data_IF_870543420690
#
_entry.id   IF_870543420690
#
_cell.length_a   1.000
_cell.length_b   1.000
_cell.length_c   1.000
_cell.angle_alpha   90.00
_cell.angle_beta   90.00
_cell.angle_gamma   90.00
#
_symmetry.space_group_name_H-M   'P 1'
#
loop_
_entity.id
_entity.type
_entity.pdbx_description
1 polymer ?
#
# COMPACT_ATOMS: atom_id res chain seq x y z
N UNK A 1 -21.07 8.66 0.36
CA UNK A 1 -20.69 9.84 -0.24
C UNK A 1 -19.96 10.69 1.20
N UNK A 2 -20.89 10.58 2.71
CA UNK A 2 -19.37 11.68 3.28
C UNK A 2 -18.63 11.00 3.46
N UNK A 3 -18.43 9.33 3.71
CA UNK A 3 -16.86 9.08 4.10
C UNK A 3 -15.97 9.48 2.83
N UNK A 4 -16.06 9.65 1.39
CA UNK A 4 -15.81 9.64 0.86
C UNK A 4 -15.02 11.15 0.76
N UNK A 5 -16.12 12.17 1.04
CA UNK A 5 -15.61 13.89 1.44
C UNK A 5 -14.23 13.61 2.75
N UNK A 6 -14.86 13.04 3.61
CA UNK A 6 -13.86 12.69 4.72
C UNK A 6 -12.23 12.44 3.91
N UNK A 7 -11.94 11.60 3.25
CA UNK A 7 -11.16 11.24 2.61
C UNK A 7 -10.43 12.31 1.69
N UNK A 8 -11.44 12.81 1.14
CA UNK A 8 -11.00 13.99 0.27
C UNK A 8 -10.60 15.16 1.25
N UNK A 9 -10.96 15.29 2.07
CA UNK A 9 -10.68 16.03 3.12
C UNK A 9 -9.21 15.58 3.59
N UNK A 10 -9.25 15.03 3.85
CA UNK A 10 -7.51 14.34 4.52
C UNK A 10 -6.54 14.20 3.41
N UNK A 11 -6.77 14.24 1.90
CA UNK A 11 -5.90 14.10 1.17
C UNK A 11 -5.71 15.56 0.64
N UNK A 12 -6.61 16.97 1.06
CA UNK A 12 -6.13 18.19 1.06
C UNK A 12 -4.98 18.17 2.34
N UNK A 13 -5.90 18.08 3.55
CA UNK A 13 -4.95 18.42 4.55
C UNK A 13 -3.24 17.57 3.86
N UNK A 14 -3.15 17.00 4.03
CA UNK A 14 -1.36 16.26 3.42
C UNK A 14 -1.38 16.52 2.07
N UNK A 15 -2.04 17.78 1.46
CA UNK A 15 -1.47 18.03 0.20
C UNK A 15 -1.45 17.25 -1.26
N UNK A 16 -2.04 17.01 -1.07
CA UNK A 16 -2.19 15.56 -2.00
C UNK A 16 -3.35 16.39 -3.01
N UNK A 17 -3.14 17.16 -4.12
CA UNK A 17 -3.57 18.00 -5.26
C UNK A 17 -3.82 17.26 -5.97
N UNK A 18 -3.26 15.97 -6.29
CA UNK A 18 -3.39 15.28 -7.97
C UNK A 18 -4.29 13.73 -7.31
N UNK A 19 -4.56 14.05 -5.89
CA UNK A 19 -5.92 12.37 -5.62
C UNK A 19 -6.90 13.02 -5.15
N UNK A 20 -7.72 12.07 -5.31
CA UNK A 20 -9.17 12.37 -5.39
C UNK A 20 -10.26 10.74 -5.41
N UNK A 21 -10.78 11.04 -4.11
CA UNK A 21 -11.82 9.90 -3.48
C UNK A 21 -13.03 10.08 -4.28
N UNK A 22 -13.90 8.75 -5.02
CA UNK A 22 -15.45 8.95 -5.06
C UNK A 22 -16.19 8.08 -4.14
N UNK A 23 -15.40 6.99 -3.66
CA UNK A 23 -15.67 5.59 -3.37
C UNK A 23 -14.85 5.46 -2.24
N UNK A 24 -14.80 4.68 -0.96
CA UNK A 24 -14.03 4.22 -0.29
C UNK A 24 -13.81 2.24 -0.71
N UNK A 25 -14.35 1.87 -1.77
CA UNK A 25 -13.89 0.57 -1.82
C UNK A 25 -13.36 0.54 -3.53
N UNK A 26 -12.66 2.15 -4.11
CA UNK A 26 -11.75 1.69 -4.56
C UNK A 26 -12.15 1.54 -6.57
N UNK A 27 -13.49 1.44 -6.79
CA UNK A 27 -13.94 0.55 -7.71
C UNK A 27 -13.61 1.92 -8.72
N UNK A 28 -13.68 1.59 -10.35
CA UNK A 28 -12.96 2.54 -11.16
C UNK A 28 -14.30 3.57 -11.28
N UNK A 29 -13.63 5.12 -11.33
CA UNK A 29 -14.63 6.02 -11.62
C UNK A 29 -13.44 7.32 -12.24
N UNK A 30 -14.20 8.18 -13.08
CA UNK A 30 -13.12 9.08 -13.83
C UNK A 30 -12.81 10.02 -13.32
N UNK A 31 -13.41 10.01 -11.67
CA UNK A 31 -13.10 11.48 -10.89
C UNK A 31 -12.31 10.43 -9.69
N UNK A 32 -11.78 9.34 -9.83
CA UNK A 32 -11.22 8.45 -8.71
C UNK A 32 -10.28 8.07 -9.12
N UNK A 33 -8.27 8.79 -8.71
CA UNK A 33 -7.23 9.03 -9.64
C UNK A 33 -6.43 9.61 -8.11
N UNK A 34 -5.45 9.35 -8.36
CA UNK A 34 -4.28 9.40 -7.28
C UNK A 34 -2.58 9.45 -8.30
N UNK A 35 -1.35 9.79 -7.79
CA UNK A 35 -0.38 9.34 -8.57
C UNK A 35 0.65 8.48 -7.46
N UNK A 36 1.59 8.00 -7.90
CA UNK A 36 2.92 7.67 -6.79
C UNK A 36 3.06 7.96 -5.64
N UNK A 37 3.56 9.59 -6.31
CA UNK A 37 4.34 10.64 -5.24
C UNK A 37 3.03 10.69 -3.84
N UNK A 38 1.76 10.96 -4.75
CA UNK A 38 0.65 10.86 -3.58
C UNK A 38 0.53 9.82 -2.57
N UNK A 39 0.54 8.77 -3.35
CA UNK A 39 0.24 7.52 -2.82
C UNK A 39 1.48 7.21 -1.29
N UNK A 40 2.59 7.41 -1.73
CA UNK A 40 3.57 7.14 -1.22
C UNK A 40 3.40 8.19 0.34
N UNK A 41 3.10 9.51 0.25
CA UNK A 41 2.60 10.48 1.19
C UNK A 41 1.71 9.63 1.76
N UNK A 42 0.58 9.47 1.45
CA UNK A 42 -0.75 9.19 2.17
C UNK A 42 -0.40 7.61 2.73
N UNK A 43 0.72 6.75 2.52
CA UNK A 43 1.38 5.73 3.13
C UNK A 43 2.03 6.11 4.23
N UNK A 44 2.92 6.70 3.86
CA UNK A 44 4.15 7.34 5.29
C UNK A 44 2.90 7.90 6.53
N UNK A 45 2.28 8.81 6.14
CA UNK A 45 1.33 9.07 7.01
C UNK A 45 0.31 8.58 7.96
N UNK A 46 -0.60 7.02 6.77
CA UNK A 46 -0.73 5.73 7.44
C UNK A 46 -0.03 5.26 8.39
N UNK A 47 1.16 5.14 7.87
CA UNK A 47 1.98 3.66 8.77
C UNK A 47 2.29 4.27 10.19
N UNK A 48 2.55 5.90 10.27
CA UNK A 48 2.34 5.94 11.49
C UNK A 48 0.79 5.40 12.85
N UNK A 49 -0.07 5.34 12.37
CA UNK A 49 -0.93 4.79 12.82
C UNK A 49 -0.79 3.24 13.11
N UNK A 50 -0.60 2.81 14.51
CA UNK A 50 -0.22 1.65 15.10
C UNK A 50 -0.94 0.50 14.76
N UNK A 51 -2.59 0.98 14.81
CA UNK A 51 -3.45 -0.24 14.48
C UNK A 51 -3.44 -0.54 12.82
N UNK A 52 -3.05 0.41 12.40
CA UNK A 52 -3.30 0.64 10.53
C UNK A 52 -1.76 -0.58 10.17
N UNK A 53 -0.79 -0.28 10.77
CA UNK A 53 0.58 -0.66 10.69
C UNK A 53 0.42 -2.13 10.78
N UNK A 54 -0.06 -2.63 11.88
CA UNK A 54 -0.20 -3.76 12.68
C UNK A 54 -1.48 -4.89 11.57
N UNK A 55 -2.37 -4.15 11.26
CA UNK A 55 -3.68 -4.93 10.65
C UNK A 55 -2.85 -5.26 9.07
N UNK A 56 -2.33 -4.00 8.50
CA UNK A 56 -1.68 -4.13 6.96
C UNK A 56 -0.28 -5.47 6.78
N UNK A 57 0.12 -5.31 8.15
CA UNK A 57 1.46 -6.39 8.51
C UNK A 57 1.02 -7.06 9.06
N UNK A 58 -0.35 -7.79 9.01
CA UNK A 58 -0.94 -9.08 9.48
C UNK A 58 -0.75 -10.24 8.08
N UNK A 59 -0.41 -11.49 8.14
CA UNK A 59 0.36 -11.95 7.12
C UNK A 59 -1.22 -12.87 6.83
N UNK A 60 -1.66 -13.55 8.24
CA UNK A 60 -3.09 -14.42 8.18
C UNK A 60 -3.62 -14.26 9.67
N UNK A 61 -4.97 -14.06 9.63
CA UNK A 61 -5.85 -13.71 10.84
C UNK A 61 -6.86 -14.98 10.61
N UNK A 62 -7.89 -15.12 11.44
CA UNK A 62 -8.97 -15.86 11.49
C UNK A 62 -9.97 -14.93 11.90
N UNK A 63 -11.22 -14.74 11.27
CA UNK A 63 -12.11 -13.93 11.85
C UNK A 63 -13.31 -15.13 11.57
N UNK A 64 -14.39 -14.59 12.68
CA UNK A 64 -15.38 -15.26 12.81
C UNK A 64 -16.83 -14.35 12.15
N UNK A 65 -17.28 -14.99 11.58
CA UNK A 65 -18.80 -14.00 10.66
C UNK A 65 -19.61 -15.70 11.16
N UNK A 66 -20.47 -15.19 11.53
CA UNK A 66 -21.80 -15.61 12.15
C UNK A 66 -21.80 -17.57 12.92
N UNK A 67 -20.29 -17.10 13.76
CA UNK A 67 -19.51 -17.58 14.92
C UNK A 67 -19.01 -18.90 14.17
N UNK A 68 -18.86 -18.82 13.21
CA UNK A 68 -18.06 -19.79 11.66
C UNK A 68 -16.51 -19.06 11.45
N UNK A 69 -15.45 -19.82 12.01
CA UNK A 69 -14.30 -19.46 11.52
C UNK A 69 -13.98 -19.56 10.55
N UNK A 70 -13.04 -18.00 9.98
CA UNK A 70 -12.64 -17.66 8.28
C UNK A 70 -11.02 -17.40 8.14
N UNK A 71 -10.07 -18.27 8.21
CA UNK A 71 -8.84 -17.62 7.73
C UNK A 71 -8.96 -17.00 6.77
N UNK A 72 -8.47 -15.60 6.64
CA UNK A 72 -7.89 -14.72 5.59
C UNK A 72 -6.87 -14.34 5.59
N UNK A 73 -6.40 -14.22 4.73
CA UNK A 73 -4.58 -14.25 4.13
C UNK A 73 -4.03 -12.89 3.26
N UNK A 74 -3.47 -12.02 3.80
CA UNK A 74 -3.48 -10.70 2.84
C UNK A 74 -2.68 -11.00 1.48
N UNK A 75 -2.86 -10.00 0.71
CA UNK A 75 -2.86 -10.52 -0.34
C UNK A 75 -1.57 -9.55 -1.21
N UNK A 76 -0.68 -9.07 -0.15
CA UNK A 76 0.40 -8.81 -0.18
C UNK A 76 1.27 -10.01 -0.63
N UNK A 77 1.84 -10.49 -1.60
CA UNK A 77 2.54 -11.76 -1.33
C UNK A 77 4.42 -11.70 -0.80
N UNK A 78 4.52 -10.30 -0.74
CA UNK A 78 6.01 -9.68 -0.50
C UNK A 78 5.93 -10.22 1.02
N UNK A 79 5.00 -9.94 1.96
CA UNK A 79 4.62 -9.93 3.21
C UNK A 79 5.30 -11.50 4.05
N UNK A 80 6.22 -11.47 4.49
CA UNK A 80 7.12 -12.63 5.26
C UNK A 80 7.65 -13.25 4.46
N UNK A 81 7.69 -13.14 3.00
CA UNK A 81 8.91 -13.70 2.08
C UNK A 81 9.57 -12.79 1.43
N UNK A 82 9.63 -11.69 1.67
CA UNK A 82 10.94 -10.85 1.23
C UNK A 82 11.23 -10.02 2.26
N UNK A 83 12.60 -9.88 2.99
CA UNK A 83 13.80 -9.51 4.00
C UNK A 83 12.44 -7.96 4.32
N UNK A 84 12.30 -7.99 5.53
CA UNK A 84 12.03 -6.67 6.11
C UNK A 84 10.56 -5.76 5.51
N UNK A 85 9.94 -6.63 4.41
CA UNK A 85 8.62 -6.15 3.89
C UNK A 85 7.87 -5.79 5.28
N UNK A 86 7.07 -4.90 5.70
CA UNK A 86 5.85 -4.85 7.03
C UNK A 86 4.34 -4.33 6.43
N UNK A 87 4.33 -3.90 4.99
CA UNK A 87 3.35 -3.76 4.73
C UNK A 87 3.36 -3.43 3.13
N UNK A 88 1.85 -2.83 2.21
CA UNK A 88 0.77 -2.14 2.50
C UNK A 88 -0.49 -2.84 2.30
N UNK A 89 -0.50 -2.84 1.20
CA UNK A 89 -1.93 -2.90 0.24
C UNK A 89 -1.57 -3.20 -1.25
N UNK A 90 -2.28 -4.29 -1.96
CA UNK A 90 -2.38 -4.34 -3.08
C UNK A 90 -3.82 -3.89 -3.72
N UNK A 91 -3.75 -3.58 -5.06
CA UNK A 91 -5.44 -3.06 -5.81
C UNK A 91 -5.33 -3.71 -7.12
N UNK A 92 -6.32 -3.92 -7.39
CA UNK A 92 -6.84 -4.19 -8.77
C UNK A 92 -8.39 -3.66 -9.50
N UNK A 93 -8.21 -3.26 -10.16
CA UNK A 93 -9.50 -3.02 -11.32
C UNK A 93 -9.19 -3.23 -12.52
N UNK A 94 -10.12 -3.83 -13.85
CA UNK A 94 -9.76 -3.62 -14.85
C UNK A 94 -9.01 -2.53 -15.64
N UNK A 95 -9.27 -0.98 -15.32
CA UNK A 95 -8.55 0.02 -15.40
C UNK A 95 -7.44 0.33 -14.73
N UNK A 96 -7.33 0.23 -13.47
CA UNK A 96 -5.78 0.71 -13.01
C UNK A 96 -5.17 -0.59 -13.07
N UNK A 97 -5.60 -2.18 -13.46
CA UNK A 97 -4.34 -2.64 -13.83
C UNK A 97 -3.95 -3.38 -12.10
N UNK A 98 -2.97 -4.34 -11.60
CA UNK A 98 -2.21 -4.45 -10.57
C UNK A 98 -1.56 -4.03 -9.93
N UNK A 99 -2.01 -3.40 -9.24
CA UNK A 99 -0.91 -2.27 -8.02
C UNK A 99 -0.59 -2.83 -6.89
N UNK A 100 0.62 -2.52 -6.40
CA UNK A 100 0.78 -2.89 -4.81
C UNK A 100 1.72 -1.45 -4.14
N UNK A 101 1.33 -1.05 -3.11
CA UNK A 101 2.35 -0.59 -2.32
C UNK A 101 2.76 -1.16 -0.96
N UNK A 102 4.63 -1.18 -1.09
CA UNK A 102 5.00 -1.64 -0.20
C UNK A 102 5.52 -0.71 0.69
N UNK A 103 5.96 -1.14 2.14
CA UNK A 103 7.00 -0.68 2.93
C UNK A 103 7.93 -1.41 3.49
N UNK A 104 9.10 -1.21 3.39
CA UNK A 104 10.21 -2.21 3.86
C UNK A 104 11.19 -1.19 4.74
N UNK A 105 11.35 -1.93 5.53
CA UNK A 105 12.63 -1.32 6.74
C UNK A 105 13.65 -2.86 6.94
N UNK A 106 14.87 -1.76 6.31
CA UNK A 106 16.20 -2.79 6.74
C UNK A 106 16.98 -1.83 7.18
N UNK A 107 18.30 -1.89 7.65
CA UNK A 107 19.54 -1.33 8.18
C UNK A 107 18.89 0.01 8.87
N UNK A 108 17.70 -0.07 9.51
CA UNK A 108 17.56 1.38 9.62
C UNK A 108 17.21 2.34 8.62
N UNK A 109 16.42 2.11 7.21
CA UNK A 109 16.29 2.73 6.78
C UNK A 109 14.82 2.15 6.22
N UNK A 110 13.63 2.98 6.00
CA UNK A 110 12.11 3.07 5.66
C UNK A 110 12.04 3.05 4.03
N UNK A 111 11.36 2.48 3.39
CA UNK A 111 11.38 2.92 1.96
C UNK A 111 9.94 2.52 1.75
N UNK A 112 9.15 3.39 1.00
CA UNK A 112 7.87 3.18 0.81
C UNK A 112 8.07 2.86 -0.96
N UNK A 113 7.50 1.77 -1.51
CA UNK A 113 7.69 1.28 -2.83
C UNK A 113 6.20 1.07 -3.82
N UNK A 114 6.31 1.57 -4.70
CA UNK A 114 4.42 1.75 -5.39
C UNK A 114 4.72 1.59 -6.60
N UNK A 115 3.74 0.30 -7.33
CA UNK A 115 3.95 0.12 -8.59
C UNK A 115 2.35 0.00 -8.80
N UNK A 116 2.16 0.71 -9.91
CA UNK A 116 0.79 0.95 -10.33
C UNK A 116 0.69 0.01 -11.70
N UNK A 117 -0.42 0.00 -12.17
CA UNK A 117 -0.86 -0.46 -13.42
C UNK A 117 0.19 -1.46 -13.94
N UNK A 118 0.43 -2.40 -13.35
CA UNK A 118 1.34 -3.75 -13.88
C UNK A 118 -0.12 -5.04 -14.36
N UNK A 119 0.29 -5.28 -15.93
CA UNK A 119 -0.72 -5.94 -16.55
C UNK A 119 -0.66 -6.99 -15.73
N UNK A 120 0.22 -8.16 -14.87
CA UNK A 120 0.04 -9.47 -13.85
C UNK A 120 0.02 -9.49 -12.69
N UNK A 121 -0.68 -10.43 -12.03
CA UNK A 121 0.44 -10.15 -10.21
C UNK A 121 2.00 -10.39 -10.47
N UNK A 122 2.19 -11.45 -10.83
CA UNK A 122 3.65 -11.39 -11.69
C UNK A 122 4.57 -10.30 -11.71
N UNK A 123 4.34 -9.52 -13.12
CA UNK A 123 4.70 -8.47 -13.38
C UNK A 123 5.03 -7.50 -11.75
N UNK A 124 3.71 -6.86 -11.15
CA UNK A 124 3.59 -6.49 -10.36
C UNK A 124 4.66 -6.41 -8.96
N UNK A 125 4.38 -8.07 -8.55
CA UNK A 125 5.45 -8.48 -7.38
C UNK A 125 7.15 -8.50 -7.81
N UNK A 126 7.57 -9.05 -9.46
CA UNK A 126 8.46 -8.83 -9.47
C UNK A 126 9.17 -7.24 -9.76
N UNK A 127 8.20 -6.07 -10.47
CA UNK A 127 8.75 -4.90 -10.51
C UNK A 127 8.76 -4.34 -8.87
N UNK A 128 8.03 -4.60 -8.09
CA UNK A 128 8.18 -4.30 -6.56
C UNK A 128 9.07 -4.74 -5.87
N UNK A 129 9.84 -6.06 -6.00
CA UNK A 129 11.21 -6.52 -5.74
C UNK A 129 12.16 -5.93 -6.45
N UNK A 130 12.42 -5.35 -7.48
CA UNK A 130 13.11 -4.73 -8.46
C UNK A 130 13.33 -3.63 -7.98
N UNK A 131 12.14 -3.14 -7.04
CA UNK A 131 12.54 -1.29 -6.88
C UNK A 131 13.29 -1.44 -5.50
N UNK A 132 12.96 -2.54 -4.64
CA UNK A 132 13.28 -2.85 -3.07
C UNK A 132 14.64 -3.04 -3.21
N UNK A 133 15.23 -4.01 -3.90
CA UNK A 133 16.25 -4.34 -3.68
C UNK A 133 17.65 -3.29 -4.55
N UNK A 134 17.04 -2.86 -5.95
CA UNK A 134 17.54 -1.63 -6.26
C UNK A 134 17.86 -0.68 -5.13
N UNK A 135 16.85 -0.33 -4.22
CA UNK A 135 17.06 1.17 -3.35
C UNK A 135 18.31 0.90 -2.61
N UNK A 136 17.85 -0.72 -1.62
CA UNK A 136 18.76 -0.74 -0.23
C UNK A 136 20.39 -1.35 -1.43
N UNK A 137 20.28 -1.81 -2.46
CA UNK A 137 21.68 -1.78 -2.88
C UNK A 137 22.29 0.05 -3.27
N UNK A 138 21.90 0.73 -3.36
CA UNK A 138 22.14 2.29 -3.84
C UNK A 138 22.45 3.13 -2.55
N UNK A 139 20.93 3.33 -1.90
CA UNK A 139 21.54 3.80 -0.48
C UNK A 139 21.94 3.45 0.30
N UNK A 140 21.87 4.02 1.61
CA UNK A 140 21.79 3.94 3.44
C UNK A 140 22.47 5.17 3.80
N UNK A 141 21.97 4.98 5.23
CA UNK A 141 21.81 5.50 5.91
C UNK A 141 22.77 6.03 6.61
N UNK A 142 23.71 7.14 6.83
CA UNK A 142 24.63 7.78 7.09
C UNK A 142 23.85 8.47 8.79
N UNK A 143 25.08 8.31 9.70
CA UNK A 143 24.61 9.05 10.93
C UNK A 143 25.64 10.20 10.72
N UNK A 144 25.64 11.33 11.04
CA UNK A 144 25.69 12.46 10.39
C UNK A 144 26.16 12.68 12.14
#
# INVERSE_FOLDING_TARGET
KEFAELMNEKAIELGLTNTHFVTPHGLDDANHYTTALELAKLTDYAMDNETFAKIVGTKSTTIYINNQPRQINNTNELLGVLNGVVGVKTGFTNNAGRCLVTETKRNNMDIITIVLGADTKKDRTKDSVNLIEYTFSKYKMYNL
#
